data_IF_101792409140
#
_entry.id   IF_101792409140
#
_cell.length_a   1.000
_cell.length_b   1.000
_cell.length_c   1.000
_cell.angle_alpha   90.00
_cell.angle_beta   90.00
_cell.angle_gamma   90.00
#
_symmetry.space_group_name_H-M   'P 1'
#
loop_
_entity.id
_entity.type
_entity.pdbx_description
1 polymer ?
#
# COMPACT_ATOMS: atom_id res chain seq x y z
N UNK A 1 29.78 27.48 7.83
CA UNK A 1 30.29 26.46 8.65
C UNK A 1 30.29 25.40 8.03
N UNK A 2 31.75 24.44 7.23
CA UNK A 2 31.71 23.42 6.64
C UNK A 2 30.53 22.55 6.95
N UNK A 3 30.13 21.58 6.42
CA UNK A 3 29.18 20.48 6.87
C UNK A 3 30.37 19.53 7.32
N UNK A 4 30.36 19.05 8.77
CA UNK A 4 31.18 17.99 9.19
C UNK A 4 30.99 16.78 9.00
N UNK A 5 31.29 16.32 7.81
CA UNK A 5 31.45 15.30 7.37
C UNK A 5 31.50 14.02 8.15
N UNK A 6 30.50 13.17 8.41
CA UNK A 6 30.49 12.16 9.89
C UNK A 6 30.63 10.73 9.06
N UNK A 7 30.99 9.56 9.36
CA UNK A 7 31.15 8.46 8.71
C UNK A 7 29.86 7.96 9.33
N UNK A 8 28.66 6.79 8.14
CA UNK A 8 27.49 6.57 8.10
C UNK A 8 27.87 4.85 9.26
N UNK A 9 28.99 4.81 8.91
CA UNK A 9 29.81 3.38 9.94
C UNK A 9 29.98 3.14 10.83
N UNK A 10 30.17 4.19 11.55
CA UNK A 10 30.76 4.01 12.91
C UNK A 10 29.80 4.67 13.71
N UNK A 11 29.32 3.21 14.88
CA UNK A 11 28.65 2.97 15.32
C UNK A 11 29.39 3.92 16.92
N UNK A 12 29.35 4.94 16.73
CA UNK A 12 30.72 5.16 17.81
C UNK A 12 29.54 6.64 18.57
N UNK A 13 29.76 6.96 19.74
CA UNK A 13 29.24 7.72 20.82
C UNK A 13 29.11 9.06 19.68
N UNK A 14 30.12 9.49 19.51
CA UNK A 14 30.50 10.68 18.65
C UNK A 14 29.61 10.97 17.76
N UNK A 15 29.69 10.24 16.74
CA UNK A 15 28.41 10.04 15.55
C UNK A 15 27.23 10.27 15.76
N UNK A 16 26.37 9.27 16.91
CA UNK A 16 25.31 9.39 17.38
C UNK A 16 24.62 10.78 17.95
N UNK A 17 25.82 11.52 18.56
CA UNK A 17 25.59 13.10 19.26
C UNK A 17 25.86 13.48 18.11
N UNK A 18 26.37 13.51 17.09
CA UNK A 18 26.09 14.68 16.10
C UNK A 18 25.22 14.18 15.34
N UNK A 19 24.41 13.50 14.92
CA UNK A 19 23.04 13.10 14.31
C UNK A 19 22.07 13.48 15.04
N UNK A 20 22.26 13.50 16.25
CA UNK A 20 21.21 14.24 16.97
C UNK A 20 20.84 15.68 17.05
N UNK A 21 22.43 16.16 17.67
CA UNK A 21 22.30 17.78 17.78
C UNK A 21 22.03 18.02 16.23
N UNK A 22 22.77 17.62 15.02
CA UNK A 22 21.80 18.22 13.87
C UNK A 22 20.74 18.25 13.59
N UNK A 23 19.88 17.03 14.40
CA UNK A 23 18.27 17.06 14.02
C UNK A 23 18.18 17.87 15.39
N UNK A 24 18.54 17.94 16.29
CA UNK A 24 17.84 18.90 17.47
C UNK A 24 17.84 20.93 16.55
N UNK A 25 19.29 20.94 16.35
CA UNK A 25 19.36 22.16 15.41
C UNK A 25 18.28 22.10 14.06
N UNK A 26 17.62 21.00 13.56
CA UNK A 26 17.07 21.58 12.72
C UNK A 26 15.51 21.54 13.34
N UNK A 27 15.09 21.40 14.47
CA UNK A 27 14.03 21.27 15.14
C UNK A 27 13.97 22.42 15.72
N UNK A 28 14.73 23.19 16.46
CA UNK A 28 14.88 24.41 16.98
C UNK A 28 14.63 25.61 16.13
N UNK A 29 15.36 25.31 14.91
CA UNK A 29 15.82 26.61 13.90
C UNK A 29 14.51 26.64 12.84
N UNK A 30 13.88 25.42 12.78
CA UNK A 30 13.34 25.06 11.25
C UNK A 30 13.92 24.75 10.17
N UNK A 31 15.39 24.73 9.95
CA UNK A 31 15.74 24.23 8.89
C UNK A 31 16.09 23.12 8.31
N UNK A 32 15.04 22.86 7.83
CA UNK A 32 15.09 21.36 7.92
C UNK A 32 15.71 20.87 6.14
N UNK A 33 16.03 22.52 5.35
CA UNK A 33 16.72 21.94 4.01
C UNK A 33 17.65 21.82 4.24
N UNK A 34 18.84 22.60 5.33
CA UNK A 34 20.18 22.32 5.70
C UNK A 34 20.38 21.41 6.34
N UNK A 35 18.89 20.39 7.43
CA UNK A 35 19.30 19.14 7.78
C UNK A 35 19.30 17.87 6.61
N UNK A 36 18.66 18.09 5.84
CA UNK A 36 18.57 17.36 4.24
C UNK A 36 19.94 17.38 3.78
N UNK A 37 20.72 18.62 3.25
CA UNK A 37 21.74 18.72 2.59
C UNK A 37 23.27 17.59 3.72
N UNK A 38 22.64 18.10 4.82
CA UNK A 38 23.45 16.79 5.92
C UNK A 38 23.51 15.52 6.00
N UNK A 39 22.47 15.61 5.58
CA UNK A 39 21.96 14.16 5.29
C UNK A 39 22.37 13.47 4.10
N UNK A 40 21.86 14.42 2.93
CA UNK A 40 22.52 13.96 1.64
C UNK A 40 23.73 13.41 1.62
N UNK A 41 24.87 15.14 1.57
CA UNK A 41 26.00 14.74 2.00
C UNK A 41 26.85 13.54 2.37
N UNK A 42 26.40 13.07 3.86
CA UNK A 42 26.79 11.65 4.47
C UNK A 42 26.05 10.87 3.44
N UNK A 43 25.03 10.49 2.58
CA UNK A 43 24.28 9.58 2.70
C UNK A 43 25.08 9.63 0.54
N UNK A 44 25.64 10.26 0.24
CA UNK A 44 26.53 10.47 -0.84
C UNK A 44 27.63 9.29 -1.39
N UNK A 45 28.22 9.75 0.44
CA UNK A 45 29.43 9.03 0.96
C UNK A 45 28.94 7.48 1.18
N UNK A 46 28.52 7.15 2.01
CA UNK A 46 28.59 6.38 3.12
C UNK A 46 27.31 5.02 1.81
N UNK A 47 26.26 5.48 1.40
CA UNK A 47 25.41 4.31 0.60
C UNK A 47 25.90 3.65 -0.46
N UNK A 48 27.09 4.27 -1.09
CA UNK A 48 27.52 2.86 -1.92
C UNK A 48 28.82 2.38 -1.66
N UNK A 49 29.02 2.72 -0.32
CA UNK A 49 29.70 1.02 0.47
C UNK A 49 28.89 0.11 0.57
N UNK A 50 27.19 -0.04 0.15
CA UNK A 50 26.53 -0.96 0.42
C UNK A 50 26.77 -1.77 -0.63
N UNK A 51 27.25 -1.18 -1.64
CA UNK A 51 27.35 -1.84 -2.89
C UNK A 51 29.15 -2.54 -3.24
N UNK A 52 28.91 -4.19 -3.18
CA UNK A 52 30.55 -4.30 -3.76
C UNK A 52 30.57 -5.04 -4.85
N UNK A 53 31.49 -4.39 -5.82
CA UNK A 53 31.84 -5.51 -6.98
C UNK A 53 30.36 -5.69 -7.70
N UNK A 54 29.82 -4.74 -7.99
CA UNK A 54 28.29 -4.49 -8.24
C UNK A 54 27.38 -5.64 -7.71
N UNK A 55 27.38 -6.16 -6.53
CA UNK A 55 26.50 -6.68 -5.68
C UNK A 55 26.10 -6.01 -4.44
N UNK A 56 24.95 -5.93 -3.68
CA UNK A 56 24.64 -5.89 -2.67
C UNK A 56 25.05 -6.67 -1.30
N UNK A 57 25.84 -5.78 -0.82
CA UNK A 57 26.40 -6.24 0.49
C UNK A 57 25.44 -6.19 1.75
N UNK A 58 24.34 -6.76 1.94
CA UNK A 58 23.40 -6.88 2.82
C UNK A 58 24.59 -7.29 4.47
N UNK A 59 25.26 -7.46 4.71
CA UNK A 59 25.72 -7.60 5.93
C UNK A 59 26.32 -5.95 5.92
N UNK A 60 27.02 -5.36 5.22
CA UNK A 60 27.40 -3.73 5.54
C UNK A 60 26.03 -3.07 5.23
N UNK A 61 25.04 -3.69 5.05
CA UNK A 61 23.70 -2.06 5.37
C UNK A 61 22.97 -2.90 6.71
N UNK A 62 23.04 -4.18 7.27
CA UNK A 62 22.28 -4.67 8.54
C UNK A 62 23.34 -3.57 9.54
N UNK A 63 24.97 -3.70 9.61
CA UNK A 63 25.77 -3.29 10.48
C UNK A 63 25.52 -1.56 10.46
N UNK A 64 25.06 -1.10 9.34
CA UNK A 64 24.64 0.52 9.27
C UNK A 64 23.31 1.21 9.65
N UNK A 65 22.91 1.10 10.33
CA UNK A 65 21.66 1.24 11.33
C UNK A 65 21.31 3.16 11.26
N UNK A 66 22.98 3.87 11.71
CA UNK A 66 22.13 5.24 10.71
C UNK A 66 22.31 5.27 9.46
N UNK A 67 23.04 4.39 8.27
CA UNK A 67 22.62 4.79 7.10
C UNK A 67 21.02 4.75 7.06
N UNK A 68 19.86 3.63 7.20
CA UNK A 68 18.52 3.65 7.23
C UNK A 68 18.15 5.06 7.75
N UNK A 69 18.46 5.21 9.30
CA UNK A 69 17.77 6.15 9.38
C UNK A 69 18.45 7.86 9.09
N UNK A 70 19.52 8.35 8.41
CA UNK A 70 19.79 9.02 7.68
C UNK A 70 18.70 9.24 6.44
N UNK A 71 18.39 7.55 6.08
CA UNK A 71 18.27 7.41 4.67
C UNK A 71 16.38 7.80 4.54
N UNK A 72 15.73 7.38 5.79
CA UNK A 72 14.49 7.40 6.22
C UNK A 72 13.82 8.73 6.25
N UNK A 73 14.80 9.78 6.94
CA UNK A 73 14.84 11.53 7.49
C UNK A 73 14.75 12.03 5.90
N UNK A 74 16.05 11.80 5.52
CA UNK A 74 16.35 12.04 4.20
C UNK A 74 15.21 12.30 3.02
N UNK A 75 14.62 10.69 2.77
CA UNK A 75 13.47 10.37 2.02
C UNK A 75 11.87 11.51 2.61
N UNK A 76 11.76 11.21 3.72
CA UNK A 76 10.78 12.53 4.75
C UNK A 76 11.00 13.57 3.74
N UNK A 77 11.78 14.64 3.85
CA UNK A 77 12.41 15.87 4.04
C UNK A 77 12.04 16.34 2.19
N UNK A 78 12.90 14.98 1.34
CA UNK A 78 12.76 15.50 -0.27
C UNK A 78 11.76 14.73 -0.51
N UNK A 79 10.48 14.03 -0.08
CA UNK A 79 9.07 14.17 -0.76
C UNK A 79 8.44 15.02 -0.37
N UNK A 80 8.29 15.51 1.16
CA UNK A 80 7.46 16.02 1.90
C UNK A 80 7.80 17.42 1.81
N UNK A 81 8.71 17.73 1.53
CA UNK A 81 9.63 18.81 1.36
C UNK A 81 9.95 20.05 2.72
N UNK A 82 11.13 20.50 2.75
CA UNK A 82 11.44 21.00 4.11
C UNK A 82 10.16 22.34 4.74
N UNK A 83 10.22 22.89 3.40
CA UNK A 83 8.99 24.43 3.48
C UNK A 83 7.75 23.76 4.67
N UNK A 84 7.37 22.42 3.82
CA UNK A 84 5.87 22.23 4.50
C UNK A 84 6.08 21.60 5.92
N UNK A 85 7.08 20.68 5.82
CA UNK A 85 7.42 19.89 7.43
C UNK A 85 7.42 21.08 8.31
N UNK A 86 8.48 22.30 8.63
CA UNK A 86 8.19 23.93 8.76
C UNK A 86 7.15 24.09 9.35
N UNK A 87 5.85 24.32 8.39
CA UNK A 87 4.62 24.91 7.84
C UNK A 87 3.92 23.95 9.19
N UNK A 88 3.68 22.95 8.71
CA UNK A 88 3.06 21.92 9.66
C UNK A 88 3.48 21.43 11.42
N UNK A 89 4.89 22.16 11.60
CA UNK A 89 5.63 21.74 13.34
C UNK A 89 4.77 23.44 13.49
N UNK A 90 4.84 24.26 12.70
CA UNK A 90 4.41 25.62 14.02
C UNK A 90 2.92 25.48 13.49
N UNK A 91 2.02 24.64 12.95
CA UNK A 91 0.69 24.70 13.93
C UNK A 91 0.21 23.41 14.70
N UNK A 92 -0.97 24.04 15.71
CA UNK A 92 -0.91 23.77 16.86
C UNK A 92 -1.47 22.16 17.23
N UNK A 93 -1.37 21.57 16.50
CA UNK A 93 -2.28 19.95 16.26
C UNK A 93 -0.90 19.32 16.33
N UNK A 94 0.00 19.44 14.53
CA UNK A 94 1.16 18.72 14.81
C UNK A 94 2.18 18.84 15.43
N UNK A 95 2.45 20.37 16.46
CA UNK A 95 3.78 19.99 16.64
C UNK A 95 4.12 19.19 17.51
N UNK A 96 2.89 18.80 18.19
CA UNK A 96 3.31 17.06 19.02
C UNK A 96 3.64 15.67 18.44
N UNK A 97 3.28 15.56 17.01
CA UNK A 97 3.55 14.30 16.67
C UNK A 97 4.59 14.37 15.62
N UNK A 98 5.67 15.38 15.26
CA UNK A 98 6.96 15.40 14.73
C UNK A 98 7.83 14.65 15.69
N UNK A 99 7.94 15.26 17.00
CA UNK A 99 8.55 14.75 17.78
C UNK A 99 8.73 13.15 17.81
N UNK A 100 7.38 12.48 18.06
CA UNK A 100 7.07 11.40 18.09
C UNK A 100 6.95 10.70 16.97
N UNK A 101 7.09 11.36 15.63
CA UNK A 101 7.70 10.64 14.39
C UNK A 101 8.75 10.03 14.49
N UNK A 102 9.67 11.00 15.04
CA UNK A 102 11.41 10.91 14.94
C UNK A 102 11.82 10.76 15.55
N UNK A 103 10.99 10.23 16.82
CA UNK A 103 11.87 9.74 18.02
C UNK A 103 11.29 8.29 18.57
N UNK A 104 10.33 8.21 18.27
CA UNK A 104 9.30 7.28 19.30
C UNK A 104 9.91 5.41 18.66
N UNK A 105 9.66 4.58 19.80
CA UNK A 105 10.75 2.67 19.58
C UNK A 105 10.02 2.64 18.48
N UNK A 106 8.57 2.81 18.36
CA UNK A 106 7.84 2.13 17.74
C UNK A 106 8.26 2.67 16.37
N UNK A 107 9.12 2.93 15.69
CA UNK A 107 9.32 3.53 14.34
C UNK A 107 8.15 3.86 13.49
N UNK A 108 7.77 4.94 13.58
CA UNK A 108 6.57 5.21 12.92
C UNK A 108 6.80 6.13 11.60
N UNK A 109 7.77 6.82 11.68
CA UNK A 109 8.55 6.76 10.28
C UNK A 109 8.91 5.97 9.06
N UNK A 110 9.13 4.98 10.21
CA UNK A 110 9.65 3.49 8.92
C UNK A 110 8.42 3.16 8.18
N UNK A 111 7.67 3.24 9.56
CA UNK A 111 5.80 2.54 8.82
C UNK A 111 5.29 3.26 7.85
N UNK A 112 5.50 4.38 7.83
CA UNK A 112 4.73 5.81 7.12
C UNK A 112 5.70 5.27 5.73
N UNK A 113 7.01 5.81 5.56
CA UNK A 113 8.20 5.62 4.46
C UNK A 113 7.27 4.16 3.44
N UNK A 114 7.52 2.81 4.95
CA UNK A 114 7.14 1.73 4.09
C UNK A 114 5.82 1.55 3.06
N UNK A 115 4.69 2.67 4.00
CA UNK A 115 3.56 2.12 3.39
C UNK A 115 3.56 3.20 2.18
N UNK A 116 4.02 3.80 2.45
CA UNK A 116 4.18 5.44 0.78
C UNK A 116 5.22 4.14 -0.03
N UNK A 117 5.72 3.77 0.27
CA UNK A 117 6.75 2.92 -1.00
C UNK A 117 5.63 1.46 -1.56
N UNK A 118 4.64 1.39 -0.03
CA UNK A 118 4.50 -0.41 -1.02
C UNK A 118 2.97 0.60 -1.58
N UNK A 119 2.20 1.42 -1.23
CA UNK A 119 1.25 2.06 -2.25
C UNK A 119 1.12 2.75 -2.77
N UNK A 120 2.86 2.79 -3.49
CA UNK A 120 3.00 3.63 -4.45
C UNK A 120 2.76 5.19 -4.45
N UNK A 121 2.96 5.58 -3.57
CA UNK A 121 1.64 7.17 -3.62
C UNK A 121 2.92 7.83 -4.10
N UNK A 122 2.52 8.85 -4.69
CA UNK A 122 3.08 9.83 -5.31
C UNK A 122 3.68 10.75 -4.58
N UNK A 123 4.77 11.37 -4.35
CA UNK A 123 5.87 12.32 -3.64
C UNK A 123 5.09 13.41 -3.07
N UNK A 124 4.21 13.95 -4.09
CA UNK A 124 3.48 15.23 -3.79
C UNK A 124 2.08 15.36 -3.13
N UNK A 125 1.93 14.05 -2.80
CA UNK A 125 0.61 13.77 -2.44
C UNK A 125 1.17 13.41 -0.46
N UNK A 126 2.05 13.07 -0.14
CA UNK A 126 2.69 12.97 1.46
C UNK A 126 2.50 13.75 2.60
N UNK A 127 2.70 15.16 1.89
CA UNK A 127 2.61 16.45 2.39
C UNK A 127 1.42 16.60 3.11
N UNK A 128 0.22 15.91 2.47
CA UNK A 128 -1.08 16.12 2.72
C UNK A 128 -1.50 14.63 3.83
N UNK A 129 -1.27 13.77 3.38
CA UNK A 129 -1.20 12.79 4.15
C UNK A 129 -0.91 12.44 5.74
N UNK A 130 0.62 13.15 5.90
CA UNK A 130 1.33 13.63 6.81
C UNK A 130 0.03 14.16 7.77
N UNK A 131 -0.49 15.63 7.28
CA UNK A 131 -0.95 16.48 7.96
C UNK A 131 -2.05 15.54 8.40
N UNK A 132 -3.25 14.93 7.90
CA UNK A 132 -4.01 13.76 8.15
C UNK A 132 -3.85 12.99 8.94
N UNK A 133 -2.89 12.22 8.73
CA UNK A 133 -2.36 11.38 9.87
C UNK A 133 -2.14 12.40 11.56
N UNK A 134 -1.63 13.22 11.32
CA UNK A 134 -1.09 13.97 12.59
C UNK A 134 -1.98 14.60 13.22
N UNK A 135 -3.85 14.88 12.46
CA UNK A 135 -5.05 15.23 12.77
C UNK A 135 -5.73 14.00 13.56
N UNK A 136 -5.77 12.69 12.64
CA UNK A 136 -6.15 11.68 13.30
C UNK A 136 -5.45 11.37 14.08
N UNK A 137 -3.81 11.15 14.19
CA UNK A 137 -2.89 11.06 15.76
C UNK A 137 -3.34 11.40 17.27
N UNK A 138 -3.39 12.56 16.66
CA UNK A 138 -4.15 13.87 18.20
C UNK A 138 -5.36 13.55 18.70
N UNK A 139 -6.26 12.62 17.59
CA UNK A 139 -7.82 12.31 18.57
C UNK A 139 -7.47 10.87 19.45
N UNK A 140 -6.50 10.14 19.31
CA UNK A 140 -6.21 8.91 20.05
C UNK A 140 -5.37 9.98 21.55
N UNK A 141 -6.20 10.49 22.23
CA UNK A 141 -5.43 11.58 23.67
C UNK A 141 -5.69 10.54 24.49
N UNK A 142 -6.41 9.40 25.12
CA UNK A 142 -6.25 9.14 26.21
C UNK A 142 -5.62 7.24 26.49
N UNK A 143 -4.65 7.07 24.96
CA UNK A 143 -4.04 5.55 24.64
C UNK A 143 -2.94 5.37 24.39
N UNK A 144 -2.01 4.66 24.67
CA UNK A 144 -0.67 4.48 23.82
C UNK A 144 -0.79 4.94 22.68
N UNK A 145 -0.48 5.94 21.76
CA UNK A 145 -1.21 6.35 20.61
C UNK A 145 -0.68 5.60 19.65
N UNK A 146 0.70 4.64 19.85
CA UNK A 146 1.56 4.13 19.07
C UNK A 146 0.00 2.15 18.27
N UNK A 147 -0.87 2.53 19.59
CA UNK A 147 -1.82 1.59 19.47
C UNK A 147 -3.06 1.39 17.89
N UNK A 148 -3.20 3.21 17.61
CA UNK A 148 -4.30 2.97 16.42
C UNK A 148 -3.24 3.87 15.35
N UNK A 149 -1.72 3.97 15.30
CA UNK A 149 -0.98 4.59 14.30
C UNK A 149 -1.05 3.90 13.27
N UNK A 150 -1.72 2.80 12.92
CA UNK A 150 -1.67 2.28 11.64
C UNK A 150 -3.14 2.55 11.18
N UNK A 151 -4.01 2.28 12.04
CA UNK A 151 -5.65 2.83 11.33
C UNK A 151 -5.42 4.42 11.03
N UNK A 152 -5.16 5.73 11.72
CA UNK A 152 -4.86 6.83 11.86
C UNK A 152 -4.40 6.98 10.24
N UNK A 153 -3.38 5.93 10.10
CA UNK A 153 -2.10 6.24 8.58
C UNK A 153 -3.67 5.85 7.75
N UNK A 154 -4.27 4.67 7.75
CA UNK A 154 -5.39 4.24 6.54
C UNK A 154 -6.11 5.14 6.19
N UNK A 155 -7.01 5.81 7.24
CA UNK A 155 -7.58 7.10 7.44
C UNK A 155 -7.24 8.15 6.53
N UNK A 156 -6.01 8.51 6.75
CA UNK A 156 -5.50 9.72 6.26
C UNK A 156 -4.78 9.59 4.92
N UNK A 157 -4.83 8.50 3.97
CA UNK A 157 -4.45 7.89 3.04
C UNK A 157 -6.00 7.65 2.22
N UNK A 158 -6.91 7.33 2.91
CA UNK A 158 -8.26 6.74 2.41
C UNK A 158 -8.48 7.81 1.03
N UNK A 159 -8.93 7.17 -0.26
CA UNK A 159 -9.14 8.41 -1.54
C UNK A 159 -10.72 8.56 -1.00
N UNK A 160 -11.17 9.36 -0.69
CA UNK A 160 -12.55 10.11 -1.06
C UNK A 160 -13.73 9.98 -1.88
N UNK A 161 -12.89 10.15 -3.06
CA UNK A 161 -13.92 9.28 -4.06
C UNK A 161 -14.47 8.21 -4.05
N UNK A 162 -13.71 7.06 -3.64
CA UNK A 162 -13.78 5.46 -3.61
C UNK A 162 -14.64 5.04 -2.47
N UNK A 163 -14.76 6.21 -1.56
CA UNK A 163 -16.01 5.55 0.21
C UNK A 163 -17.46 6.10 -0.60
N UNK A 164 -17.77 6.47 -1.50
CA UNK A 164 -18.70 7.61 -1.48
C UNK A 164 -20.54 6.65 -2.08
N UNK A 165 -19.91 5.67 -2.89
CA UNK A 165 -21.45 5.23 -3.19
C UNK A 165 -21.46 3.91 -3.12
N UNK A 166 -22.55 3.07 -2.80
CA UNK A 166 -23.43 2.17 -3.15
C UNK A 166 -24.34 2.38 -4.64
N UNK A 167 -23.93 3.16 -4.94
CA UNK A 167 -24.64 3.40 -6.12
C UNK A 167 -23.96 3.42 -7.20
N UNK A 168 -22.53 3.02 -7.32
CA UNK A 168 -21.73 2.76 -8.20
C UNK A 168 -21.52 1.06 -8.36
N UNK A 169 -22.28 0.06 -7.35
CA UNK A 169 -22.13 -1.00 -7.46
C UNK A 169 -23.71 -1.63 -8.09
N UNK A 170 -25.27 -0.54 -7.85
CA UNK A 170 -26.10 -0.27 -7.98
C UNK A 170 -26.30 -1.12 -9.15
N UNK A 171 -27.19 -1.83 -9.81
CA UNK A 171 -27.57 -2.24 -11.55
C UNK A 171 -28.71 -1.24 -11.36
N UNK A 172 -28.87 -0.41 -10.30
CA UNK A 172 -30.45 -0.06 -10.41
C UNK A 172 -30.63 1.93 -10.26
N UNK A 173 -31.22 2.60 -10.38
CA UNK A 173 -31.07 3.88 -10.68
C UNK A 173 -31.88 4.93 -8.82
N UNK A 174 -32.39 3.58 -7.93
CA UNK A 174 -33.00 4.15 -6.83
C UNK A 174 -32.21 4.68 -5.74
N UNK A 175 -32.53 6.19 -6.06
CA UNK A 175 -31.60 6.81 -4.96
C UNK A 175 -32.09 7.24 -3.27
N UNK A 176 -32.53 6.48 -3.28
CA UNK A 176 -33.13 7.07 -1.51
C UNK A 176 -32.46 6.17 -0.65
N UNK A 177 -30.98 6.62 -0.35
CA UNK A 177 -30.30 6.19 0.62
C UNK A 177 -30.80 7.26 2.27
N UNK A 178 -31.73 6.58 2.74
CA UNK A 178 -32.23 7.83 4.12
C UNK A 178 -31.42 8.29 4.95
N UNK A 179 -30.33 7.77 4.80
CA UNK A 179 -29.15 7.90 6.33
C UNK A 179 -27.85 8.20 5.55
N UNK A 180 -27.60 9.18 6.12
CA UNK A 180 -25.94 9.78 6.03
C UNK A 180 -24.90 9.07 6.33
N UNK A 181 -24.33 8.44 5.04
CA UNK A 181 -22.55 7.77 5.32
C UNK A 181 -21.73 8.38 6.92
N UNK A 182 -21.16 7.81 7.22
CA UNK A 182 -19.97 8.21 8.25
C UNK A 182 -18.89 9.40 7.62
N UNK A 183 -18.73 10.04 7.84
CA UNK A 183 -17.26 11.03 7.67
C UNK A 183 -15.89 9.88 7.71
N UNK A 184 -15.00 10.06 7.27
CA UNK A 184 -13.77 9.57 7.99
C UNK A 184 -13.15 9.65 9.00
N UNK A 185 -13.67 10.52 10.09
CA UNK A 185 -13.38 10.83 11.25
C UNK A 185 -14.34 10.13 11.89
N UNK A 186 -15.46 9.75 11.87
CA UNK A 186 -16.39 9.26 12.33
C UNK A 186 -16.39 7.74 12.54
N UNK A 187 -15.87 7.39 10.95
CA UNK A 187 -15.73 5.99 10.75
C UNK A 187 -14.02 5.42 11.46
N UNK A 188 -13.06 6.65 11.96
CA UNK A 188 -11.38 6.52 12.49
C UNK A 188 -12.08 6.03 13.89
N UNK A 189 -13.59 7.01 14.54
CA UNK A 189 -13.26 7.18 16.48
C UNK A 189 -14.41 5.40 15.92
N UNK A 190 -15.37 4.67 15.20
CA UNK A 190 -15.99 3.99 15.26
C UNK A 190 -15.20 2.78 15.26
N UNK A 191 -14.48 2.78 14.55
CA UNK A 191 -12.97 1.71 14.92
C UNK A 191 -12.60 1.74 16.28
N UNK A 192 -11.87 2.92 16.54
CA UNK A 192 -11.28 2.47 17.70
C UNK A 192 -12.10 1.93 19.05
N UNK A 193 -13.89 3.01 18.94
CA UNK A 193 -14.84 2.34 19.81
C UNK A 193 -15.11 0.86 20.30
N UNK A 194 -15.12 0.27 18.38
CA UNK A 194 -15.38 -1.01 18.44
C UNK A 194 -14.02 -1.52 19.07
N UNK A 195 -12.63 -1.53 18.98
CA UNK A 195 -12.00 -2.49 19.34
C UNK A 195 -11.58 -2.41 20.61
N UNK A 196 -11.79 -1.31 21.28
CA UNK A 196 -11.81 -0.67 22.29
C UNK A 196 -12.88 -1.50 23.52
N UNK A 197 -13.90 -1.81 22.76
CA UNK A 197 -15.14 -2.67 22.94
C UNK A 197 -15.11 -4.38 22.72
N UNK A 198 -13.82 -4.21 22.36
CA UNK A 198 -13.47 -6.24 21.95
C UNK A 198 -14.71 -6.25 21.12
N UNK A 199 -15.24 -5.59 20.15
CA UNK A 199 -16.73 -6.13 19.13
C UNK A 199 -16.03 -6.45 18.43
N UNK A 200 -14.62 -5.93 17.46
CA UNK A 200 -14.55 -6.82 16.26
C UNK A 200 -13.97 -8.24 16.18
N UNK A 201 -14.12 -8.46 15.20
CA UNK A 201 -13.67 -10.21 14.98
C UNK A 201 -11.96 -9.99 14.54
N UNK A 202 -11.52 -9.02 14.59
CA UNK A 202 -9.52 -8.99 14.11
C UNK A 202 -9.40 -8.02 14.91
N UNK A 203 -8.39 -8.14 15.43
CA UNK A 203 -7.48 -7.11 16.31
C UNK A 203 -6.93 -6.15 15.41
N UNK A 204 -7.44 -4.75 15.12
CA UNK A 204 -7.01 -3.94 13.97
C UNK A 204 -6.02 -3.32 14.24
N UNK A 205 -5.41 -3.51 15.82
CA UNK A 205 -3.86 -3.26 16.14
C UNK A 205 -2.74 -3.85 15.58
N UNK A 206 -3.04 -5.10 15.39
CA UNK A 206 -1.97 -5.80 14.59
C UNK A 206 -2.10 -5.72 12.88
N UNK A 207 -2.93 -4.85 12.30
CA UNK A 207 -2.91 -4.54 10.91
C UNK A 207 -2.11 -3.63 10.10
N UNK A 208 -1.75 -3.96 9.25
CA UNK A 208 -0.94 -2.84 8.36
C UNK A 208 -1.63 -1.71 8.07
N UNK A 209 -0.96 -0.60 8.03
CA UNK A 209 -2.23 0.33 7.16
C UNK A 209 -2.59 -0.01 6.03
N UNK A 210 -1.70 -0.41 5.13
CA UNK A 210 -2.28 -1.42 3.64
C UNK A 210 -3.21 -2.34 4.04
N UNK A 211 -3.62 -2.99 4.92
CA UNK A 211 -4.12 -3.98 5.20
C UNK A 211 -5.95 -3.41 5.79
N UNK A 212 -5.68 -2.35 7.05
CA UNK A 212 -6.37 -1.54 7.20
C UNK A 212 -7.35 -0.31 5.96
N UNK A 213 -6.47 0.11 4.83
CA UNK A 213 -7.58 0.68 3.90
C UNK A 213 -8.50 -0.51 3.55
N UNK A 214 -8.41 -1.64 3.26
CA UNK A 214 -9.41 -2.54 2.90
C UNK A 214 -10.64 -2.79 4.41
N UNK A 215 -10.08 -1.85 5.55
CA UNK A 215 -11.08 -1.96 6.69
C UNK A 215 -12.14 -0.72 6.51
N UNK A 216 -11.18 0.37 6.80
CA UNK A 216 -11.76 1.91 6.42
C UNK A 216 -12.46 2.04 5.49
N UNK A 217 -12.74 1.88 4.64
CA UNK A 217 -13.01 2.27 2.92
C UNK A 217 -14.57 1.72 2.65
N UNK A 218 -15.19 1.23 3.92
CA UNK A 218 -16.63 1.09 4.46
C UNK A 218 -17.17 2.72 4.56
N UNK A 219 -17.83 3.56 3.79
CA UNK A 219 -19.03 4.41 4.10
C UNK A 219 -20.57 4.18 4.52
N UNK A 220 -20.34 3.78 5.31
CA UNK A 220 -21.89 3.32 5.98
C UNK A 220 -22.48 4.31 7.01
N UNK A 221 -24.24 4.45 6.75
CA UNK A 221 -24.66 4.78 8.15
C UNK A 221 -24.25 3.98 9.32
N UNK A 222 -23.97 4.45 10.27
CA UNK A 222 -23.17 3.42 11.60
C UNK A 222 -24.44 2.51 11.92
N UNK A 223 -26.27 2.77 12.08
CA UNK A 223 -26.84 1.86 12.12
C UNK A 223 -26.73 0.49 11.66
N UNK A 224 -26.35 1.14 9.76
CA UNK A 224 -25.98 -0.64 9.10
C UNK A 224 -24.59 -1.14 9.74
N UNK A 225 -23.73 -0.51 9.93
CA UNK A 225 -22.47 -1.04 10.41
C UNK A 225 -22.43 -1.68 11.99
N UNK A 226 -23.74 -1.13 12.61
CA UNK A 226 -23.92 -1.72 13.52
C UNK A 226 -24.96 -3.06 13.75
N UNK A 227 -25.75 -3.20 12.42
CA UNK A 227 -26.71 -3.79 11.78
C UNK A 227 -25.62 -5.13 12.01
N UNK A 228 -24.97 -4.74 10.92
CA UNK A 228 -23.93 -5.76 10.43
C UNK A 228 -23.24 -6.67 11.53
N UNK A 229 -22.65 -6.09 12.58
CA UNK A 229 -21.83 -6.84 13.76
C UNK A 229 -22.81 -7.82 14.56
N UNK A 230 -24.13 -7.14 14.61
CA UNK A 230 -25.16 -7.51 15.48
C UNK A 230 -26.04 -8.75 14.61
N UNK A 231 -25.52 -8.63 13.73
CA UNK A 231 -27.06 -9.74 13.05
C UNK A 231 -26.11 -10.94 12.27
N UNK A 232 -25.03 -10.20 11.67
CA UNK A 232 -24.21 -11.29 10.68
C UNK A 232 -23.25 -12.22 11.87
N UNK A 233 -23.58 -13.58 12.39
CA UNK A 233 -23.43 -14.46 13.41
C UNK A 233 -22.28 -15.48 12.19
N UNK A 234 -21.40 -14.44 11.90
CA UNK A 234 -20.71 -15.67 11.43
C UNK A 234 -18.83 -15.33 12.33
N UNK A 235 -17.95 -16.35 12.19
CA UNK A 235 -16.64 -16.24 13.01
C UNK A 235 -15.48 -16.05 12.00
N UNK A 236 -14.67 -15.41 11.99
CA UNK A 236 -13.52 -14.79 11.33
C UNK A 236 -13.41 -15.84 10.11
N UNK A 237 -12.76 -16.86 10.43
CA UNK A 237 -12.68 -18.11 9.91
C UNK A 237 -14.07 -18.53 8.62
N UNK A 238 -14.92 -18.52 9.36
CA UNK A 238 -16.26 -18.57 8.33
C UNK A 238 -17.05 -17.71 7.43
N UNK A 239 -16.41 -16.27 6.91
CA UNK A 239 -16.65 -15.03 6.60
C UNK A 239 -17.44 -15.18 5.62
N UNK A 240 -16.37 -15.63 4.49
CA UNK A 240 -16.74 -16.56 3.55
C UNK A 240 -18.06 -17.01 3.27
N UNK A 241 -18.33 -17.40 3.72
CA UNK A 241 -20.00 -17.96 3.84
C UNK A 241 -21.24 -16.71 3.70
N UNK A 242 -21.03 -15.28 4.21
CA UNK A 242 -21.45 -14.57 4.00
C UNK A 242 -22.26 -14.73 2.67
N UNK A 243 -21.29 -14.92 1.64
CA UNK A 243 -21.49 -14.62 0.40
C UNK A 243 -22.62 -15.18 0.37
N UNK A 244 -22.85 -16.42 0.58
CA UNK A 244 -24.02 -17.46 0.24
C UNK A 244 -25.59 -17.18 1.30
N UNK A 245 -25.01 -16.08 2.15
CA UNK A 245 -25.99 -16.11 2.85
C UNK A 245 -27.48 -15.43 2.01
N UNK A 246 -26.94 -14.40 1.09
CA UNK A 246 -27.73 -13.92 -0.33
C UNK A 246 -28.23 -15.04 -1.23
N UNK A 247 -29.58 -15.57 -0.88
CA UNK A 247 -30.32 -15.96 -1.83
C UNK A 247 -30.17 -15.78 -3.07
N UNK A 248 -29.36 -16.21 -4.55
CA UNK A 248 -29.95 -15.85 -5.28
C UNK A 248 -30.77 -15.71 -6.19
N UNK A 249 -31.06 -14.06 -7.08
CA UNK A 249 -32.45 -13.92 -7.89
C UNK A 249 -32.33 -14.07 -9.18
N UNK A 250 -32.73 -15.41 -9.80
CA UNK A 250 -32.61 -15.75 -11.31
C UNK A 250 -33.20 -14.51 -12.14
N UNK A 251 -34.64 -14.01 -11.30
CA UNK A 251 -35.55 -13.64 -11.65
C UNK A 251 -35.30 -12.03 -11.76
N UNK A 252 -34.35 -11.45 -10.97
CA UNK A 252 -33.67 -10.21 -11.04
C UNK A 252 -32.68 -9.72 -12.32
N UNK A 253 -31.85 -10.98 -12.10
CA UNK A 253 -30.65 -11.32 -13.20
C UNK A 253 -31.81 -10.98 -14.65
N UNK A 254 -32.79 -11.53 -15.09
CA UNK A 254 -33.44 -12.34 -16.01
C UNK A 254 -34.16 -10.56 -16.48
N UNK A 255 -34.65 -9.72 -15.99
CA UNK A 255 -35.34 -8.90 -15.48
C UNK A 255 -34.60 -7.56 -15.26
N UNK A 256 -33.50 -7.80 -15.03
CA UNK A 256 -32.94 -6.29 -14.52
C UNK A 256 -34.02 -5.27 -13.27
N UNK A 257 -35.04 -5.95 -12.70
CA UNK A 257 -35.62 -5.08 -12.01
C UNK A 257 -34.76 -5.65 -9.61
N UNK A 258 -35.12 -4.08 -9.58
CA UNK A 258 -34.06 -4.00 -8.00
C UNK A 258 -35.45 -4.21 -7.21
N UNK A 259 -35.68 -5.38 -6.16
CA UNK A 259 -36.36 -4.94 -5.47
C UNK A 259 -36.27 -4.42 -3.93
N UNK A 260 -35.10 -3.21 -3.76
CA UNK A 260 -34.47 -3.04 -2.75
C UNK A 260 -35.12 -1.59 -2.63
N UNK A 261 -35.66 -0.89 -1.91
CA UNK A 261 -35.85 0.56 -1.26
C UNK A 261 -34.97 1.10 -1.17
N UNK A 262 -34.27 0.72 0.31
CA UNK A 262 -33.00 1.79 0.43
C UNK A 262 -31.93 1.25 0.37
N UNK A 263 -31.77 -0.53 0.11
CA UNK A 263 -30.47 -1.52 -0.34
C UNK A 263 -29.71 -1.42 0.97
N UNK A 264 -30.56 -1.67 1.92
CA UNK A 264 -29.78 -1.81 3.32
C UNK A 264 -29.06 -3.57 3.75
N UNK A 265 -28.89 -4.14 4.21
CA UNK A 265 -28.05 -5.22 4.62
C UNK A 265 -29.31 -6.30 5.07
N UNK A 266 -30.19 -5.78 5.70
CA UNK A 266 -31.61 -6.23 5.87
C UNK A 266 -32.40 -6.36 4.60
N UNK A 267 -32.54 -5.40 3.60
CA UNK A 267 -32.87 -5.62 2.72
C UNK A 267 -32.61 -6.92 1.64
N UNK A 268 -31.08 -6.45 1.38
CA UNK A 268 -30.37 -7.39 0.77
C UNK A 268 -30.80 -9.22 1.60
N UNK A 269 -30.32 -9.32 2.72
CA UNK A 269 -30.68 -10.72 3.42
C UNK A 269 -32.23 -11.12 3.05
N UNK A 270 -33.27 -10.21 3.15
CA UNK A 270 -34.45 -10.65 3.06
C UNK A 270 -34.95 -11.07 1.66
N UNK A 271 -34.51 -10.01 0.55
CA UNK A 271 -34.77 -10.14 -0.65
C UNK A 271 -34.20 -11.24 -1.74
N UNK A 272 -32.92 -11.18 -1.02
CA UNK A 272 -32.13 -12.00 -1.54
C UNK A 272 -31.50 -11.39 -2.81
N UNK A 273 -30.45 -11.39 -3.88
CA UNK A 273 -29.99 -10.71 -4.84
C UNK A 273 -28.81 -11.19 -6.03
N UNK A 274 -28.34 -10.52 -6.69
CA UNK A 274 -27.38 -11.46 -7.96
C UNK A 274 -26.04 -11.72 -6.95
N UNK A 275 -25.22 -11.62 -8.04
CA UNK A 275 -23.45 -11.93 -7.53
C UNK A 275 -23.21 -10.67 -6.43
N UNK A 276 -23.48 -9.16 -7.60
CA UNK A 276 -23.03 -8.26 -7.16
C UNK A 276 -23.91 -7.56 -5.52
N UNK A 277 -24.79 -8.12 -5.31
CA UNK A 277 -25.19 -8.27 -3.67
C UNK A 277 -25.12 -8.92 -3.01
N UNK A 278 -24.65 -10.15 -3.71
CA UNK A 278 -23.52 -11.14 -2.62
C UNK A 278 -22.35 -10.47 -1.97
N UNK A 279 -21.63 -10.22 -2.68
CA UNK A 279 -20.07 -9.57 -2.87
C UNK A 279 -20.28 -8.49 -1.92
N UNK A 280 -21.21 -7.75 -2.35
CA UNK A 280 -21.39 -6.09 -1.70
C UNK A 280 -21.49 -6.54 -0.01
N UNK A 281 -22.76 -7.35 0.09
CA UNK A 281 -22.91 -7.52 1.59
C UNK A 281 -22.14 -8.91 2.45
N UNK A 282 -21.33 -9.31 1.65
CA UNK A 282 -20.18 -10.19 2.44
C UNK A 282 -18.57 -9.63 2.38
N UNK A 283 -18.60 -8.30 1.49
CA UNK A 283 -17.36 -7.35 1.46
C UNK A 283 -17.66 -6.30 2.95
N UNK A 284 -19.04 -5.78 3.10
CA UNK A 284 -19.26 -4.59 3.77
C UNK A 284 -19.16 -5.33 5.29
N UNK A 285 -19.96 -6.05 5.33
CA UNK A 285 -20.52 -6.75 6.56
C UNK A 285 -19.17 -7.35 7.35
N UNK A 286 -18.05 -7.97 6.58
CA UNK A 286 -16.91 -7.93 6.85
C UNK A 286 -15.95 -6.91 7.16
N UNK A 287 -16.02 -5.71 6.61
CA UNK A 287 -15.44 -4.20 7.11
C UNK A 287 -16.16 -4.25 8.14
N UNK A 288 -17.46 -4.20 8.66
CA UNK A 288 -17.63 -3.29 9.56
C UNK A 288 -17.39 -4.51 10.87
N UNK A 289 -16.70 -5.82 10.59
CA UNK A 289 -16.58 -6.57 11.77
C UNK A 289 -14.77 -6.76 11.80
N UNK A 290 -14.08 -5.65 10.94
CA UNK A 290 -12.76 -5.23 11.16
C UNK A 290 -11.87 -6.03 10.10
N UNK A 291 -12.66 -7.06 9.86
CA UNK A 291 -11.95 -8.12 8.66
C UNK A 291 -11.65 -7.05 7.09
N UNK A 292 -10.48 -7.37 7.11
CA UNK A 292 -9.94 -7.08 5.58
C UNK A 292 -10.82 -7.25 4.66
N UNK A 293 -11.01 -6.57 3.37
CA UNK A 293 -11.70 -7.30 2.43
C UNK A 293 -12.06 -6.27 1.05
N UNK A 294 -12.57 -6.91 -0.05
CA UNK A 294 -12.39 -6.41 -1.32
C UNK A 294 -13.25 -7.03 -2.33
N UNK A 295 -13.86 -6.03 -2.84
CA UNK A 295 -15.19 -6.33 -3.81
C UNK A 295 -14.18 -6.91 -5.46
N UNK A 296 -14.32 -7.81 -5.55
CA UNK A 296 -13.93 -7.94 -6.93
C UNK A 296 -14.81 -8.52 -8.37
N UNK A 297 -14.58 -7.82 -9.61
CA UNK A 297 -15.25 -8.05 -10.37
C UNK A 297 -14.36 -8.55 -11.53
N UNK A 298 -15.16 -9.63 -12.30
CA UNK A 298 -14.26 -10.49 -13.56
C UNK A 298 -15.44 -10.68 -14.29
N UNK A 299 -15.07 -11.01 -15.89
CA UNK A 299 -15.67 -11.73 -16.82
C UNK A 299 -15.05 -13.40 -16.67
N UNK A 300 -15.91 -14.52 -17.47
CA UNK A 300 -15.68 -15.71 -16.82
C UNK A 300 -16.66 -16.39 -18.08
N UNK A 301 -16.35 -17.95 -18.61
CA UNK A 301 -17.52 -18.75 -18.96
C UNK A 301 -18.82 -18.15 -19.16
N UNK A 302 -19.05 -17.68 -18.37
CA UNK A 302 -20.85 -17.78 -18.02
C UNK A 302 -21.03 -16.35 -18.01
N UNK A 303 -20.48 -15.51 -18.30
CA UNK A 303 -20.75 -13.42 -18.38
C UNK A 303 -19.77 -12.88 -17.23
N UNK A 304 -20.42 -11.73 -16.91
CA UNK A 304 -19.62 -10.77 -15.65
C UNK A 304 -20.04 -11.19 -14.54
N UNK A 305 -19.15 -11.34 -13.53
CA UNK A 305 -19.52 -11.67 -12.20
C UNK A 305 -18.59 -11.15 -11.19
N UNK A 306 -18.99 -11.16 -9.65
CA UNK A 306 -19.00 -10.29 -8.75
C UNK A 306 -18.74 -11.56 -7.46
N UNK A 307 -17.41 -11.27 -7.07
CA UNK A 307 -17.22 -12.00 -5.79
C UNK A 307 -16.47 -11.10 -4.71
N UNK A 308 -15.74 -11.92 -3.76
CA UNK A 308 -14.91 -11.45 -2.58
C UNK A 308 -13.84 -12.11 -2.22
N UNK A 309 -12.63 -10.87 -1.91
CA UNK A 309 -11.58 -11.55 -1.41
C UNK A 309 -11.64 -11.19 0.13
N UNK A 310 -10.84 -11.85 0.92
CA UNK A 310 -10.97 -12.02 2.33
C UNK A 310 -9.45 -12.02 3.57
N UNK A 311 -9.43 -11.25 4.16
CA UNK A 311 -8.03 -11.56 5.16
C UNK A 311 -8.19 -12.66 5.96
N UNK A 312 -7.91 -14.06 5.94
CA UNK A 312 -8.52 -15.01 6.70
C UNK A 312 -7.63 -14.74 8.09
N UNK A 313 -7.97 -15.82 8.98
CA UNK A 313 -7.31 -15.52 10.52
C UNK A 313 -5.79 -16.20 10.16
N UNK A 314 -5.52 -16.64 9.29
CA UNK A 314 -4.33 -17.36 8.92
C UNK A 314 -3.09 -15.83 8.01
N UNK A 315 -3.45 -14.93 8.23
CA UNK A 315 -2.78 -13.68 7.74
C UNK A 315 -3.10 -14.17 6.27
N UNK A 316 -3.42 -14.73 5.58
CA UNK A 316 -3.47 -15.07 4.06
C UNK A 316 -4.74 -14.77 3.18
N UNK A 317 -4.63 -14.08 1.96
CA UNK A 317 -5.78 -13.25 1.37
C UNK A 317 -6.41 -14.90 0.73
N UNK A 318 -7.98 -15.07 0.96
CA UNK A 318 -8.95 -15.68 0.21
C UNK A 318 -9.30 -15.43 -0.56
N UNK A 319 -10.14 -16.18 -1.44
CA UNK A 319 -11.38 -15.53 -2.84
C UNK A 319 -12.67 -16.90 -2.53
N UNK A 320 -13.93 -16.27 -2.21
CA UNK A 320 -15.14 -16.51 -2.06
C UNK A 320 -16.37 -16.15 -2.87
N UNK A 321 -16.95 -17.51 -3.74
CA UNK A 321 -17.57 -17.04 -4.37
C UNK A 321 -17.26 -16.46 -6.32
N UNK A 322 -15.91 -16.96 -6.02
CA UNK A 322 -15.28 -16.89 -7.56
C UNK A 322 -15.91 -17.69 -8.77
N UNK A 323 -15.66 -19.28 -8.09
CA UNK A 323 -15.76 -20.39 -8.90
C UNK A 323 -14.91 -20.52 -10.21
N UNK A 324 -13.71 -20.37 -9.97
CA UNK A 324 -12.48 -20.44 -10.58
C UNK A 324 -12.05 -19.36 -11.67
N UNK A 325 -12.94 -18.24 -11.99
CA UNK A 325 -12.59 -16.87 -12.18
C UNK A 325 -11.13 -16.49 -12.12
N UNK A 326 -10.66 -16.27 -12.67
CA UNK A 326 -9.11 -15.76 -12.45
C UNK A 326 -8.79 -14.39 -13.58
N UNK A 327 -9.92 -13.69 -13.83
CA UNK A 327 -10.10 -12.03 -14.13
C UNK A 327 -10.41 -10.84 -13.71
N UNK A 328 -10.44 -11.25 -12.12
CA UNK A 328 -10.87 -10.59 -11.09
C UNK A 328 -10.19 -8.93 -10.89
N UNK A 329 -11.06 -8.33 -11.02
CA UNK A 329 -10.00 -7.29 -10.71
C UNK A 329 -10.95 -6.45 -9.37
N UNK A 330 -10.00 -5.59 -8.56
CA UNK A 330 -10.93 -4.59 -7.22
C UNK A 330 -10.25 -3.21 -7.86
N UNK A 331 -11.25 -2.00 -7.19
CA UNK A 331 -10.40 -1.16 -6.97
C UNK A 331 -9.75 -0.43 -5.92
N UNK A 332 -8.69 -0.02 -5.66
CA UNK A 332 -7.65 0.41 -5.25
C UNK A 332 -8.46 1.39 -3.46
N UNK A 333 -7.94 1.00 -2.27
CA UNK A 333 -8.69 1.96 -1.59
C UNK A 333 -8.37 3.40 -1.93
N UNK A 334 -6.92 3.39 -1.80
CA UNK A 334 -6.04 4.49 -1.50
C UNK A 334 -6.14 5.40 -3.21
N UNK A 335 -5.45 4.76 -4.03
CA UNK A 335 -5.76 5.63 -5.28
C UNK A 335 -6.90 5.24 -6.71
N UNK A 336 -7.71 4.36 -6.05
CA UNK A 336 -8.45 4.53 -7.20
C UNK A 336 -8.21 3.30 -8.30
N UNK A 337 -6.91 3.08 -8.62
CA UNK A 337 -6.95 1.89 -9.50
C UNK A 337 -7.02 0.65 -9.51
N UNK A 338 -7.67 0.29 -10.81
CA UNK A 338 -7.96 -1.28 -10.70
C UNK A 338 -6.68 -2.22 -10.69
N UNK A 339 -6.74 -3.04 -9.63
CA UNK A 339 -5.67 -3.72 -9.94
C UNK A 339 -6.47 -5.39 -9.77
N UNK A 340 -5.64 -6.39 -10.13
CA UNK A 340 -5.98 -7.11 -10.61
C UNK A 340 -6.07 -8.31 -9.10
N UNK A 341 -6.69 -9.39 -8.93
CA UNK A 341 -7.08 -9.70 -7.46
C UNK A 341 -5.40 -10.45 -7.20
N UNK A 342 -4.68 -10.93 -7.65
CA UNK A 342 -3.49 -11.78 -7.39
C UNK A 342 -2.45 -10.75 -6.40
N UNK A 343 -2.60 -9.01 -6.81
CA UNK A 343 -2.39 -8.73 -5.60
C UNK A 343 -2.10 -8.62 -4.51
N UNK A 344 -3.55 -8.75 -4.55
CA UNK A 344 -4.29 -9.44 -2.76
C UNK A 344 -3.55 -10.68 -2.50
N UNK A 345 -4.37 -11.67 -3.30
CA UNK A 345 -3.72 -13.30 -3.23
C UNK A 345 -2.57 -13.63 -2.64
N UNK A 346 -1.47 -13.15 -3.39
CA UNK A 346 -0.09 -13.31 -3.30
C UNK A 346 1.07 -11.95 -3.23
N UNK A 347 0.48 -10.90 -3.26
CA UNK A 347 1.40 -10.16 -3.26
C UNK A 347 1.56 -9.39 -1.98
N UNK A 348 0.42 -9.49 -1.47
CA UNK A 348 0.19 -9.14 0.58
C UNK A 348 0.24 -10.10 1.32
N UNK A 349 0.39 -10.97 1.04
CA UNK A 349 0.52 -12.44 1.58
C UNK A 349 1.08 -12.37 2.84
N UNK A 350 1.17 -12.30 4.32
CA UNK A 350 2.49 -12.02 5.20
C UNK A 350 2.63 -13.52 4.78
N UNK A 351 2.24 -14.60 5.27
CA UNK A 351 2.75 -15.92 5.19
C UNK A 351 3.80 -16.28 4.17
N UNK A 352 3.64 -15.50 2.79
CA UNK A 352 4.27 -16.09 1.91
C UNK A 352 5.67 -14.78 1.74
N UNK A 353 5.64 -13.65 1.94
CA UNK A 353 6.41 -12.60 2.05
C UNK A 353 7.02 -12.20 3.13
N UNK A 354 5.84 -12.06 4.28
CA UNK A 354 6.55 -11.93 5.93
C UNK A 354 7.51 -11.01 6.33
N UNK A 355 8.73 -10.75 7.14
CA UNK A 355 9.74 -9.82 7.26
C UNK A 355 10.63 -9.01 5.85
N UNK A 356 10.32 -10.24 5.11
CA UNK A 356 10.86 -9.97 3.50
C UNK A 356 10.17 -8.96 2.93
N UNK A 357 8.95 -8.52 3.15
CA UNK A 357 8.59 -7.46 2.36
C UNK A 357 9.00 -6.51 2.81
N UNK A 358 9.35 -6.10 4.22
CA UNK A 358 9.27 -5.54 4.51
C UNK A 358 11.36 -4.91 4.31
N UNK A 359 11.64 -5.72 4.38
CA UNK A 359 13.38 -5.54 3.69
C UNK A 359 13.20 -5.41 2.13
N UNK A 360 12.57 -6.21 1.29
CA UNK A 360 12.06 -5.40 -0.10
C UNK A 360 11.61 -4.02 0.40
N UNK A 361 11.04 -3.38 1.09
CA UNK A 361 10.31 -2.07 0.57
C UNK A 361 11.64 -1.25 1.35
N UNK A 362 12.34 -1.46 1.84
CA UNK A 362 14.27 -0.83 2.54
C UNK A 362 14.93 -0.76 1.36
N UNK A 363 15.11 -2.05 0.88
CA UNK A 363 16.17 -1.92 -0.88
C UNK A 363 15.17 -0.89 -2.05
N UNK A 364 13.56 -0.79 -2.28
CA UNK A 364 12.88 0.24 -2.63
C UNK A 364 13.91 1.37 -2.53
N UNK A 365 13.55 1.74 -1.01
CA UNK A 365 14.02 3.32 -0.15
C UNK A 365 15.33 3.38 -1.22
N UNK A 366 15.96 2.41 -1.17
CA UNK A 366 17.34 2.75 -1.46
C UNK A 366 17.72 2.89 -2.43
N UNK A 367 16.84 1.59 -3.59
CA UNK A 367 17.09 2.67 -4.85
C UNK A 367 16.46 4.22 -5.28
N UNK A 368 15.65 4.67 -4.12
CA UNK A 368 14.83 5.64 -4.96
C UNK A 368 16.41 6.74 -4.56
N UNK A 369 16.95 6.82 -3.18
CA UNK A 369 17.91 7.44 -2.84
C UNK A 369 19.19 7.19 -3.82
N UNK A 370 19.68 6.06 -4.75
CA UNK A 370 20.71 5.77 -5.65
C UNK A 370 19.90 6.72 -6.83
N UNK A 371 18.38 6.46 -7.33
CA UNK A 371 17.82 7.44 -8.26
C UNK A 371 18.00 8.72 -7.95
N UNK A 372 18.08 9.26 -7.20
CA UNK A 372 18.57 10.23 -7.00
C UNK A 372 19.64 11.39 -6.58
N UNK A 373 20.53 10.66 -6.37
CA UNK A 373 22.31 10.58 -7.04
C UNK A 373 22.94 10.18 -7.78
N UNK A 374 21.70 10.21 -8.93
CA UNK A 374 22.33 9.65 -10.50
C UNK A 374 23.29 8.22 -10.61
N UNK A 375 22.62 7.84 -9.34
CA UNK A 375 23.95 6.10 -9.82
C UNK A 375 22.59 5.17 -9.88
N UNK A 376 22.27 5.23 -11.56
CA UNK A 376 21.79 4.04 -11.71
C UNK A 376 21.97 2.45 -11.58
N UNK A 377 23.51 1.96 -11.90
CA UNK A 377 23.85 0.87 -11.44
C UNK A 377 23.72 1.03 -10.32
N UNK A 378 23.81 1.95 -9.24
CA UNK A 378 23.46 1.44 -7.95
C UNK A 378 22.08 0.64 -7.48
N UNK A 379 21.05 1.58 -7.98
CA UNK A 379 20.18 1.50 -8.27
C UNK A 379 19.05 0.28 -8.31
N UNK A 380 19.79 -0.06 -9.98
CA UNK A 380 19.43 -1.05 -10.20
C UNK A 380 19.84 -2.29 -9.58
N UNK A 381 20.84 -2.59 -8.70
CA UNK A 381 21.53 -3.19 -7.83
C UNK A 381 20.34 -3.81 -6.38
N UNK A 382 19.75 -2.65 -6.09
CA UNK A 382 19.26 -2.40 -4.73
C UNK A 382 17.73 -2.93 -5.32
N UNK A 383 16.95 -2.48 -6.61
CA UNK A 383 16.10 -3.25 -7.19
C UNK A 383 15.96 -4.64 -7.65
N UNK A 384 17.33 -5.48 -8.05
CA UNK A 384 17.62 -6.80 -7.95
C UNK A 384 17.27 -7.16 -6.49
N UNK A 385 18.17 -6.56 -5.32
CA UNK A 385 17.77 -7.36 -3.83
C UNK A 385 16.58 -7.36 -4.12
N UNK A 386 15.54 -6.43 -4.17
CA UNK A 386 14.03 -6.13 -3.63
C UNK A 386 13.29 -7.42 -4.98
N UNK A 387 13.33 -7.51 -5.54
CA UNK A 387 12.86 -8.63 -6.21
C UNK A 387 13.35 -9.94 -5.80
N UNK A 388 14.96 -10.39 -5.20
CA UNK A 388 15.05 -11.21 -4.50
C UNK A 388 14.45 -11.97 -3.63
N UNK A 389 14.02 -10.65 -2.74
CA UNK A 389 13.52 -10.62 -1.25
C UNK A 389 12.26 -11.22 -1.07
N UNK A 390 11.52 -10.43 -2.26
CA UNK A 390 10.11 -10.49 -2.07
C UNK A 390 9.42 -10.66 -4.09
N UNK A 391 10.11 -12.16 -4.07
CA UNK A 391 9.96 -12.58 -5.97
C UNK A 391 8.43 -12.41 -5.90
N UNK A 392 7.47 -12.56 -4.91
CA UNK A 392 6.01 -12.44 -5.16
C UNK A 392 5.16 -11.03 -5.32
N UNK A 393 5.96 -10.06 -5.04
CA UNK A 393 5.76 -9.04 -5.48
C UNK A 393 5.87 -8.12 -6.10
N UNK A 394 5.34 -7.56 -7.25
CA UNK A 394 5.31 -6.81 -8.48
C UNK A 394 5.82 -5.24 -8.34
N UNK A 395 5.80 -5.04 -6.94
CA UNK A 395 6.66 -3.46 -6.70
C UNK A 395 8.13 -3.55 -7.45
N UNK A 396 8.90 -4.52 -6.95
CA UNK A 396 10.44 -4.94 -7.30
C UNK A 396 10.64 -4.41 -9.39
N UNK A 397 9.55 -5.36 -9.67
CA UNK A 397 9.43 -6.17 -10.88
C UNK A 397 9.72 -4.49 -11.81
N UNK A 398 8.17 -3.61 -11.32
CA UNK A 398 7.81 -2.72 -12.23
C UNK A 398 9.11 -1.65 -12.21
N UNK A 399 9.12 -1.32 -10.75
CA UNK A 399 10.45 -0.40 -10.75
C UNK A 399 11.99 -0.95 -11.54
N UNK A 400 12.14 -2.12 -11.54
CA UNK A 400 13.66 -2.58 -11.93
C UNK A 400 13.09 -2.46 -13.26
N UNK A 401 11.81 -2.61 -14.30
CA UNK A 401 11.36 -2.40 -16.02
C UNK A 401 11.64 -0.98 -16.19
N UNK A 402 10.92 -0.31 -14.88
CA UNK A 402 11.00 1.39 -15.60
C UNK A 402 12.33 1.99 -15.36
N UNK A 403 13.42 1.56 -14.41
CA UNK A 403 14.74 1.53 -14.56
C UNK A 403 15.73 1.58 -15.86
N UNK A 404 15.48 -0.16 -16.07
CA UNK A 404 15.99 -0.03 -17.39
C UNK A 404 15.50 0.15 -18.35
N UNK A 405 14.36 0.61 -18.67
CA UNK A 405 13.51 1.25 -19.79
C UNK A 405 14.49 3.33 -20.00
N UNK A 406 14.84 3.68 -19.05
CA UNK A 406 15.53 4.72 -19.54
C UNK A 406 16.45 4.64 -20.66
N UNK A 407 16.11 5.74 -21.29
CA UNK A 407 17.35 5.51 -22.10
C UNK A 407 18.74 5.59 -21.94
N UNK A 408 19.26 6.54 -20.98
CA UNK A 408 20.05 6.23 -19.94
C UNK A 408 20.71 5.08 -19.38
N UNK A 409 19.89 4.08 -19.50
CA UNK A 409 20.45 2.72 -18.54
C UNK A 409 20.95 2.05 -19.87
N UNK A 410 21.07 2.20 -20.86
CA UNK A 410 21.65 1.36 -21.81
C UNK A 410 21.54 -0.10 -22.24
N UNK A 411 20.16 -0.34 -21.59
CA UNK A 411 20.01 -1.71 -21.35
C UNK A 411 20.26 -2.48 -22.69
N UNK A 412 20.70 -3.63 -22.83
CA UNK A 412 20.45 -4.71 -24.14
C UNK A 412 19.65 -5.40 -24.35
N UNK A 413 19.10 -5.99 -25.70
CA UNK A 413 18.34 -6.54 -25.91
C UNK A 413 18.08 -7.72 -25.60
N UNK A 414 19.75 -8.62 -25.09
CA UNK A 414 20.00 -9.92 -23.62
C UNK A 414 19.52 -9.26 -22.55
N UNK A 415 19.75 -8.87 -22.22
CA UNK A 415 19.34 -8.15 -20.57
C UNK A 415 17.60 -8.31 -20.51
N UNK A 416 17.14 -8.11 -21.72
CA UNK A 416 15.72 -7.67 -21.68
C UNK A 416 14.71 -9.14 -21.87
N UNK A 417 15.56 -9.77 -23.28
CA UNK A 417 15.37 -11.44 -23.00
C UNK A 417 15.54 -12.22 -21.95
N UNK A 418 16.35 -12.02 -21.21
CA UNK A 418 17.11 -12.91 -20.06
C UNK A 418 15.91 -12.41 -18.86
N UNK A 419 15.54 -11.36 -18.72
CA UNK A 419 14.69 -10.49 -17.97
C UNK A 419 12.95 -11.12 -17.51
N UNK A 420 12.50 -11.18 -19.40
CA UNK A 420 11.04 -12.17 -19.92
C UNK A 420 11.31 -13.76 -19.68
N UNK A 421 11.90 -13.97 -19.93
CA UNK A 421 12.18 -15.55 -20.03
C UNK A 421 12.09 -15.80 -18.10
N UNK A 422 12.84 -14.92 -17.25
CA UNK A 422 12.76 -15.53 -15.54
C UNK A 422 11.85 -15.08 -15.69
N UNK A 423 11.07 -14.32 -15.83
CA UNK A 423 9.18 -14.02 -15.41
C UNK A 423 8.45 -14.54 -15.82
N UNK A 424 8.45 -15.26 -17.34
CA UNK A 424 7.83 -16.22 -17.37
C UNK A 424 7.79 -18.00 -17.19
N UNK A 425 9.25 -18.13 -16.34
CA UNK A 425 9.22 -19.26 -16.04
C UNK A 425 8.99 -19.14 -14.65
N UNK A 426 9.23 -18.17 -14.10
CA UNK A 426 8.41 -18.02 -12.53
C UNK A 426 7.28 -18.41 -11.85
N UNK A 427 6.82 -17.21 -13.45
CA UNK A 427 5.50 -16.98 -12.71
C UNK A 427 4.44 -17.39 -13.66
N UNK A 428 4.97 -18.69 -14.17
CA UNK A 428 3.62 -19.03 -14.91
C UNK A 428 2.51 -19.55 -15.46
N UNK A 429 2.19 -19.28 -13.73
CA UNK A 429 0.57 -19.30 -13.53
C UNK A 429 0.08 -17.93 -12.79
N UNK A 430 0.67 -16.87 -12.98
CA UNK A 430 0.54 -15.70 -12.73
C UNK A 430 -0.02 -14.86 -13.62
N UNK A 431 -1.34 -14.52 -14.13
CA UNK A 431 -2.02 -13.75 -15.26
C UNK A 431 -1.43 -12.10 -15.15
N UNK A 432 -0.87 -11.45 -13.94
CA UNK A 432 -0.53 -10.01 -13.77
C UNK A 432 1.25 -9.97 -14.07
N UNK A 433 1.60 -11.29 -13.82
CA UNK A 433 3.09 -11.27 -14.57
C UNK A 433 3.22 -11.40 -15.74
N UNK A 434 2.49 -12.57 -16.36
CA UNK A 434 2.80 -12.61 -17.98
C UNK A 434 2.10 -11.53 -18.50
N UNK A 435 0.98 -10.65 -18.20
CA UNK A 435 1.16 -9.72 -18.50
C UNK A 435 1.81 -8.06 -18.75
N UNK A 436 3.08 -8.28 -17.61
CA UNK A 436 3.87 -7.80 -17.38
C UNK A 436 4.92 -8.31 -18.40
N UNK A 437 5.33 -8.94 -18.59
CA UNK A 437 6.14 -9.79 -19.25
C UNK A 437 5.70 -9.26 -21.08
N UNK A 438 4.56 -9.51 -21.33
CA UNK A 438 3.95 -8.83 -22.78
C UNK A 438 3.84 -7.35 -22.84
N UNK A 439 3.61 -6.81 -21.93
CA UNK A 439 4.02 -5.41 -21.87
C UNK A 439 6.13 -4.99 -21.80
N UNK A 440 6.96 -5.63 -21.86
CA UNK A 440 8.16 -5.75 -21.93
C UNK A 440 8.56 -6.09 -23.45
N UNK A 441 7.80 -6.98 -23.80
CA UNK A 441 7.56 -7.50 -24.97
C UNK A 441 7.67 -6.42 -26.24
N UNK A 442 6.51 -6.01 -26.32
CA UNK A 442 5.81 -5.22 -27.24
C UNK A 442 6.68 -3.29 -26.86
N UNK A 443 7.04 -3.45 -25.35
CA UNK A 443 7.72 -1.30 -25.57
C UNK A 443 9.39 -1.25 -25.78
N UNK A 444 9.74 -2.81 -25.74
CA UNK A 444 11.55 -2.50 -25.35
C UNK A 444 12.02 -3.60 -26.46
N UNK A 445 11.32 -4.93 -26.73
CA UNK A 445 12.31 -6.17 -26.80
C UNK A 445 11.77 -5.94 -28.85
N UNK A 446 10.68 -5.82 -29.25
CA UNK A 446 10.06 -5.63 -30.70
C UNK A 446 10.66 -4.88 -31.04
N UNK A 447 10.63 -3.99 -31.10
CA UNK A 447 11.20 -2.35 -31.49
C UNK A 447 13.28 -2.58 -31.42
N UNK A 448 13.34 -2.97 -30.45
CA UNK A 448 14.61 -3.49 -30.91
C UNK A 448 15.41 -4.49 -31.85
N UNK A 449 14.07 -5.64 -31.54
CA UNK A 449 14.97 -6.38 -32.87
C UNK A 449 14.59 -6.26 -34.32
N UNK A 450 13.50 -5.42 -34.61
CA UNK A 450 12.83 -4.44 -35.86
C UNK A 450 14.14 -3.56 -36.17
N UNK A 451 14.72 -2.65 -35.40
CA UNK A 451 15.97 -1.92 -35.23
C UNK A 451 16.79 -2.73 -36.46
N UNK A 452 17.18 -3.26 -35.50
CA UNK A 452 18.39 -4.64 -35.64
C UNK A 452 18.50 -5.24 -36.97
N UNK A 453 16.90 -5.59 -37.33
CA UNK A 453 16.58 -6.49 -38.66
C UNK A 453 17.29 -5.21 -39.76
N UNK A 454 16.59 -4.37 -39.37
CA UNK A 454 16.68 -3.20 -40.68
C UNK A 454 18.24 -2.18 -40.82
N UNK A 455 19.05 -2.27 -39.52
CA UNK A 455 20.48 -1.85 -39.90
C UNK A 455 21.17 -3.44 -40.79
N UNK A 456 20.76 -4.41 -40.64
CA UNK A 456 21.34 -5.65 -41.62
C UNK A 456 20.82 -5.70 -42.65
N UNK A 457 19.65 -4.90 -43.16
CA UNK A 457 19.27 -5.06 -44.41
C UNK A 457 19.70 -3.39 -45.41
N UNK A 458 20.38 -2.96 -44.28
CA UNK A 458 21.01 -0.95 -44.83
C UNK A 458 22.32 -1.40 -45.25
N UNK A 459 23.08 -2.39 -44.54
CA UNK A 459 24.68 -2.68 -44.66
C UNK A 459 24.60 -4.15 -45.32
#
# INVERSE_FOLDING_TARGET
KPVLLVSLKANNAANRKLFTDAFNLALETGRYDLYADFLRSNLERDAVKVIKFGKFDASMYDQSPYLMRANELYQLISKVGAETIQEQIKESSPRYFYPWLFSDPSDPLRLFLRTMAREQTPGEEWGGILRKWAEFWMKTSAMPRSRYSSLALACAMLNPRIASSPSKLRASSSTNISTTPLTLEQVFEYFMEMDEARELLTDISKLSPSELLFVVDVRLPRSEMDWARKKVRLTRKGWGGAYSMIRYRMDRAALGKDPYTNYTFQEILDEGGICMDQAYFAVNTAKCNGIPSAYVTGDGNRGPHAWVNLLTTDETWQSYGGYGYNTGHFSHPHNCKSKHESTLLQGMDKKVNGARLDTSLDYLSLADLFEEMQKPDCARVMLEAATQATPGSPLGWERLIALMGRPESGTKLEEWDELVAMIKRKFRSRPDYLAMAARVEDEYIFPMRDASTNKRHVA
#
